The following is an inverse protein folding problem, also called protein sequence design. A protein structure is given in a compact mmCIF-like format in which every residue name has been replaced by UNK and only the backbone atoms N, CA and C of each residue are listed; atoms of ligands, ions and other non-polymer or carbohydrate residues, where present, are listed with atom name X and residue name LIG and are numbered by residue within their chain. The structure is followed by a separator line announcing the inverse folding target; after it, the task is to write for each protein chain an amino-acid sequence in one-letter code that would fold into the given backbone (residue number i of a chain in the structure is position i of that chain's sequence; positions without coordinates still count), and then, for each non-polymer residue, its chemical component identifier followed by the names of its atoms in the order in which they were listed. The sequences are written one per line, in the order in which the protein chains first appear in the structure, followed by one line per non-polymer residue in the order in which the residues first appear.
data_IF_810516794169
#
_entry.id   IF_810516794169
#
_cell.length_a   1.000
_cell.length_b   1.000
_cell.length_c   1.000
_cell.angle_alpha   90.00
_cell.angle_beta   90.00
_cell.angle_gamma   90.00
#
_symmetry.space_group_name_H-M   'P 1'
#
loop_
_entity.id
_entity.type
_entity.pdbx_description
1 polymer ?
#
# COMPACT_ATOMS: atom_id res chain seq x y z
N UNK A 1 -43.83 56.23 -19.14
CA UNK A 1 -44.88 57.48 -19.44
C UNK A 1 -44.30 57.58 -21.02
N UNK A 2 -45.18 57.30 -22.45
CA UNK A 2 -46.10 58.43 -23.02
C UNK A 2 -44.86 59.05 -24.22
N UNK A 3 -45.06 58.38 -25.34
CA UNK A 3 -45.75 58.65 -26.85
C UNK A 3 -45.08 59.76 -27.30
N UNK A 4 -44.58 59.47 -28.59
CA UNK A 4 -45.23 59.87 -29.67
C UNK A 4 -45.26 61.50 -30.16
N UNK A 5 -45.10 61.89 -31.55
CA UNK A 5 -45.42 63.34 -32.38
C UNK A 5 -44.19 63.30 -32.92
N UNK A 6 -44.55 63.06 -34.17
CA UNK A 6 -45.20 63.66 -35.29
C UNK A 6 -44.40 64.93 -36.29
N UNK A 7 -44.27 64.94 -36.90
CA UNK A 7 -43.70 66.71 -36.89
C UNK A 7 -43.34 66.39 -39.31
N UNK A 8 -44.50 67.10 -39.46
CA UNK A 8 -44.85 67.24 -40.75
C UNK A 8 -44.68 68.42 -41.13
N UNK A 9 -44.01 69.55 -42.14
CA UNK A 9 -43.91 70.60 -42.50
C UNK A 9 -42.58 70.58 -44.18
N UNK A 10 -42.92 70.39 -45.56
CA UNK A 10 -43.81 71.62 -46.26
C UNK A 10 -42.75 72.62 -46.40
N UNK A 11 -42.16 73.43 -47.54
CA UNK A 11 -42.54 73.50 -48.52
C UNK A 11 -41.98 74.55 -49.82
N UNK A 12 -42.21 74.49 -51.05
CA UNK A 12 -41.90 75.03 -52.04
C UNK A 12 -40.67 76.11 -52.50
N UNK A 13 -40.30 76.19 -53.40
CA UNK A 13 -40.50 77.23 -54.49
C UNK A 13 -39.22 77.23 -55.50
N UNK A 14 -39.23 76.75 -56.77
CA UNK A 14 -39.50 77.14 -58.36
C UNK A 14 -38.36 78.25 -58.54
N UNK A 15 -37.98 78.94 -60.06
CA UNK A 15 -38.70 78.72 -61.29
C UNK A 15 -37.96 79.28 -62.33
N UNK A 16 -38.46 79.33 -63.41
CA UNK A 16 -37.97 80.36 -64.85
C UNK A 16 -37.15 78.86 -65.76
N UNK A 17 -37.18 79.69 -67.28
CA UNK A 17 -37.98 80.35 -68.26
C UNK A 17 -37.97 79.86 -69.66
N UNK A 18 -38.84 79.92 -70.20
CA UNK A 18 -39.05 80.68 -71.05
C UNK A 18 -38.24 81.08 -72.39
N UNK A 19 -38.52 81.25 -73.36
CA UNK A 19 -39.86 81.10 -74.71
C UNK A 19 -38.84 81.12 -75.83
N UNK A 20 -39.76 80.64 -76.94
CA UNK A 20 -39.60 80.77 -78.19
C UNK A 20 -40.08 80.32 -79.40
N UNK A 21 -41.21 81.35 -79.91
CA UNK A 21 -42.53 81.05 -80.73
C UNK A 21 -41.51 81.45 -82.44
N UNK A 22 -42.43 80.65 -83.48
CA UNK A 22 -42.83 81.21 -84.23
C UNK A 22 -43.81 80.21 -85.07
N UNK A 23 -44.96 80.46 -85.55
CA UNK A 23 -46.03 80.06 -86.54
C UNK A 23 -45.51 80.60 -87.69
N UNK A 24 -46.08 80.18 -89.01
CA UNK A 24 -47.30 80.61 -89.42
C UNK A 24 -48.32 79.68 -90.72
N UNK A 25 -49.26 79.82 -90.50
CA UNK A 25 -50.47 79.70 -91.39
C UNK A 25 -51.12 78.56 -92.18
N UNK A 26 -52.10 78.08 -91.50
CA UNK A 26 -53.46 77.35 -92.16
C UNK A 26 -53.22 76.71 -93.68
N UNK A 27 -53.74 75.58 -93.84
CA UNK A 27 -54.77 75.73 -95.27
C UNK A 27 -55.80 74.64 -94.64
N UNK A 28 -57.08 74.86 -94.39
CA UNK A 28 -58.32 73.41 -94.27
C UNK A 28 -58.59 73.16 -95.70
N UNK A 29 -59.77 71.85 -95.70
CA UNK A 29 -59.91 71.00 -95.42
C UNK A 29 -60.39 69.94 -96.08
N UNK A 30 -60.22 68.56 -95.50
CA UNK A 30 -60.94 67.15 -96.04
C UNK A 30 -61.20 66.35 -95.14
N UNK A 31 -62.54 65.92 -95.49
CA UNK A 31 -63.65 64.97 -94.49
C UNK A 31 -62.94 63.99 -93.87
N UNK A 32 -63.53 63.21 -92.57
CA UNK A 32 -63.34 62.25 -91.90
C UNK A 32 -63.40 61.17 -92.06
N UNK A 33 -62.14 60.30 -92.26
CA UNK A 33 -62.70 58.61 -92.39
C UNK A 33 -63.22 58.20 -91.00
N UNK A 34 -64.07 57.03 -91.53
CA UNK A 34 -65.31 56.45 -90.46
C UNK A 34 -64.32 55.06 -89.72
N UNK A 35 -64.72 54.79 -88.13
CA UNK A 35 -64.08 54.26 -87.45
C UNK A 35 -63.97 52.47 -87.81
N UNK A 36 -62.92 52.35 -88.05
CA UNK A 36 -62.28 50.42 -88.38
C UNK A 36 -62.72 49.75 -87.36
N UNK A 37 -63.61 48.81 -87.63
CA UNK A 37 -63.88 47.72 -87.27
C UNK A 37 -62.46 46.93 -86.41
N UNK A 38 -62.39 46.81 -84.89
CA UNK A 38 -61.23 45.88 -84.11
C UNK A 38 -60.99 44.33 -85.36
N UNK A 39 -59.74 44.45 -85.39
CA UNK A 39 -59.16 43.12 -85.72
C UNK A 39 -59.08 42.12 -84.59
N UNK A 40 -59.65 41.03 -85.04
CA UNK A 40 -59.40 39.60 -84.23
C UNK A 40 -58.16 39.34 -84.04
N UNK A 41 -57.67 39.94 -82.41
CA UNK A 41 -56.39 39.94 -81.69
C UNK A 41 -55.70 38.70 -82.05
N UNK A 42 -54.91 37.60 -82.86
CA UNK A 42 -54.07 36.10 -82.75
C UNK A 42 -53.61 35.79 -81.49
N UNK A 43 -53.74 35.28 -80.74
CA UNK A 43 -53.65 34.96 -79.60
C UNK A 43 -52.25 33.14 -79.43
N UNK A 44 -51.53 33.28 -79.05
CA UNK A 44 -50.85 32.22 -79.00
C UNK A 44 -50.84 32.13 -77.13
N UNK A 45 -50.57 30.69 -76.89
CA UNK A 45 -50.04 30.77 -75.82
C UNK A 45 -49.00 29.65 -75.85
N UNK A 46 -47.93 29.99 -74.74
CA UNK A 46 -46.46 29.12 -74.64
C UNK A 46 -46.71 28.65 -73.32
N UNK A 47 -46.14 27.57 -73.25
CA UNK A 47 -46.05 26.55 -71.16
C UNK A 47 -44.07 26.94 -71.52
N UNK A 48 -43.92 27.94 -70.61
CA UNK A 48 -43.30 28.25 -69.66
C UNK A 48 -42.49 26.73 -69.17
N UNK A 49 -43.60 26.77 -68.50
CA UNK A 49 -42.87 25.26 -67.59
C UNK A 49 -42.22 24.05 -68.35
N UNK A 50 -42.71 24.16 -69.46
CA UNK A 50 -42.29 22.87 -70.53
C UNK A 50 -41.24 23.21 -71.46
N UNK A 51 -41.23 24.30 -71.59
CA UNK A 51 -39.76 24.88 -72.13
C UNK A 51 -38.47 24.75 -71.12
N UNK A 52 -39.02 25.43 -69.85
CA UNK A 52 -37.74 25.63 -69.26
C UNK A 52 -37.34 24.22 -69.01
N UNK A 53 -37.95 23.06 -68.40
CA UNK A 53 -37.94 21.78 -68.45
C UNK A 53 -36.85 21.16 -69.55
N UNK A 54 -37.31 21.34 -70.85
CA UNK A 54 -36.42 20.89 -71.66
C UNK A 54 -35.54 21.85 -72.94
N UNK A 55 -35.13 22.97 -72.09
CA UNK A 55 -33.80 23.88 -72.34
C UNK A 55 -33.04 23.05 -72.21
N UNK A 56 -31.68 23.37 -73.20
CA UNK A 56 -30.41 22.82 -73.14
C UNK A 56 -29.91 23.21 -71.97
N UNK A 57 -29.86 24.20 -71.34
CA UNK A 57 -29.52 24.34 -70.04
C UNK A 57 -29.80 23.74 -68.97
N UNK A 58 -31.02 22.94 -68.91
CA UNK A 58 -31.88 22.76 -67.46
C UNK A 58 -30.86 21.21 -67.22
N UNK A 59 -30.35 21.09 -67.53
CA UNK A 59 -28.79 20.34 -66.43
C UNK A 59 -28.57 20.92 -65.52
N UNK A 60 -28.06 21.77 -66.26
CA UNK A 60 -27.21 22.49 -65.35
C UNK A 60 -27.74 23.28 -63.87
N UNK A 61 -29.12 23.89 -64.36
CA UNK A 61 -29.90 24.10 -63.50
C UNK A 61 -30.50 22.83 -62.49
N UNK A 62 -30.49 21.94 -62.82
CA UNK A 62 -30.68 20.94 -62.01
C UNK A 62 -29.44 20.59 -61.05
N UNK A 63 -28.17 20.67 -61.49
CA UNK A 63 -27.47 20.39 -60.80
C UNK A 63 -27.27 21.30 -59.41
N UNK A 64 -27.62 22.73 -59.97
CA UNK A 64 -27.54 23.89 -59.34
C UNK A 64 -28.35 23.50 -57.70
N UNK A 65 -29.58 23.39 -58.26
CA UNK A 65 -30.46 23.19 -57.45
C UNK A 65 -30.37 22.08 -56.20
N UNK A 66 -29.61 20.96 -56.85
CA UNK A 66 -29.08 19.66 -56.12
C UNK A 66 -27.81 20.30 -54.97
N UNK A 67 -26.80 21.60 -56.02
CA UNK A 67 -25.92 21.52 -54.74
C UNK A 67 -26.50 22.94 -53.77
N UNK A 68 -27.31 23.28 -53.97
CA UNK A 68 -28.62 24.14 -53.05
C UNK A 68 -28.94 22.92 -51.85
N UNK A 69 -29.73 22.50 -52.47
CA UNK A 69 -30.44 21.52 -51.56
C UNK A 69 -28.94 20.78 -50.36
N UNK A 70 -28.07 20.42 -50.69
CA UNK A 70 -27.25 19.70 -50.09
C UNK A 70 -26.05 20.76 -49.30
N UNK A 71 -26.04 22.31 -49.48
CA UNK A 71 -25.94 22.74 -48.71
C UNK A 71 -26.62 23.14 -47.33
N UNK A 72 -28.09 23.39 -48.22
CA UNK A 72 -28.84 23.42 -47.28
C UNK A 72 -29.45 22.38 -45.83
N UNK A 73 -29.44 21.18 -46.48
CA UNK A 73 -28.92 20.42 -45.66
C UNK A 73 -27.94 20.16 -44.63
N UNK A 74 -26.53 20.28 -45.25
CA UNK A 74 -25.25 20.69 -44.37
C UNK A 74 -25.36 21.97 -43.41
N UNK A 75 -26.28 23.08 -43.45
CA UNK A 75 -26.67 24.33 -42.53
C UNK A 75 -27.56 23.37 -41.67
N UNK A 76 -28.34 22.52 -41.83
CA UNK A 76 -29.54 21.90 -40.97
C UNK A 76 -28.98 20.82 -39.90
N UNK A 77 -27.37 19.86 -40.23
CA UNK A 77 -26.97 19.56 -39.45
C UNK A 77 -25.69 19.48 -39.18
N UNK A 78 -25.43 20.13 -38.11
CA UNK A 78 -24.27 19.88 -37.65
C UNK A 78 -22.93 18.55 -37.32
N UNK A 79 -21.96 19.12 -37.87
CA UNK A 79 -20.84 17.20 -37.28
C UNK A 79 -20.89 17.15 -35.94
N UNK A 80 -20.94 15.87 -35.40
CA UNK A 80 -20.30 16.11 -34.06
C UNK A 80 -19.21 16.55 -33.54
N UNK A 81 -19.07 16.88 -32.29
CA UNK A 81 -17.84 17.12 -31.87
C UNK A 81 -16.66 16.34 -31.69
N UNK A 82 -15.69 16.72 -31.48
CA UNK A 82 -14.50 15.53 -31.74
C UNK A 82 -14.19 14.95 -30.16
N UNK A 83 -13.72 13.55 -30.43
CA UNK A 83 -13.73 13.16 -29.21
C UNK A 83 -12.45 13.54 -28.16
N UNK A 84 -12.99 13.93 -26.43
CA UNK A 84 -11.65 14.34 -25.96
C UNK A 84 -10.91 13.11 -25.29
N UNK A 85 -9.71 13.57 -25.46
CA UNK A 85 -8.65 12.49 -24.27
C UNK A 85 -9.18 12.44 -22.90
N UNK A 86 -9.46 11.23 -22.18
CA UNK A 86 -9.35 11.15 -20.67
C UNK A 86 -8.16 11.23 -20.16
N UNK A 87 -7.91 11.98 -19.57
CA UNK A 87 -6.25 11.53 -18.48
C UNK A 87 -6.56 10.61 -17.72
N UNK A 88 -5.26 9.78 -17.73
CA UNK A 88 -5.10 8.78 -16.56
C UNK A 88 -4.50 9.27 -15.64
N UNK A 89 -5.04 8.89 -14.82
CA UNK A 89 -4.55 9.55 -12.97
C UNK A 89 -4.14 7.52 -12.16
N UNK A 90 -4.25 6.54 -13.07
CA UNK A 90 -3.93 5.57 -12.27
C UNK A 90 -2.14 5.36 -12.21
N UNK A 91 -1.44 5.74 -13.12
CA UNK A 91 0.37 5.62 -12.92
C UNK A 91 0.44 6.24 -12.00
N UNK A 92 -0.18 7.83 -11.75
CA UNK A 92 0.71 8.60 -10.49
C UNK A 92 0.14 7.98 -9.18
N UNK A 93 -1.06 7.57 -9.14
CA UNK A 93 -1.28 6.40 -7.39
C UNK A 93 -0.94 5.48 -7.53
N UNK A 94 -0.69 4.60 -8.49
CA UNK A 94 0.46 3.57 -8.40
C UNK A 94 2.18 3.63 -7.94
N UNK A 95 2.73 5.00 -8.22
CA UNK A 95 3.81 5.36 -7.85
C UNK A 95 3.76 5.85 -6.37
N UNK A 96 3.06 6.72 -6.03
CA UNK A 96 2.45 6.75 -4.63
C UNK A 96 2.31 6.06 -3.68
N UNK A 97 1.52 4.58 -4.33
CA UNK A 97 1.36 3.48 -3.70
C UNK A 97 2.84 2.66 -3.16
N UNK A 98 3.65 2.61 -4.66
CA UNK A 98 4.75 1.92 -4.56
C UNK A 98 5.86 2.64 -3.47
N UNK A 99 6.52 3.67 -3.37
CA UNK A 99 6.77 4.35 -2.50
C UNK A 99 6.43 4.71 -0.88
N UNK A 100 5.15 4.48 -0.86
CA UNK A 100 4.26 4.61 0.41
C UNK A 100 5.03 3.21 1.30
N UNK A 101 5.02 2.27 0.19
CA UNK A 101 5.46 0.74 0.15
C UNK A 101 6.87 0.07 0.43
N UNK A 102 7.86 1.16 -0.37
CA UNK A 102 9.08 1.02 0.16
C UNK A 102 9.79 1.93 1.03
N UNK A 103 8.91 2.80 1.81
CA UNK A 103 9.36 3.62 3.00
C UNK A 103 8.81 2.32 4.41
N UNK A 104 7.91 1.90 4.21
CA UNK A 104 7.22 1.12 4.94
C UNK A 104 8.38 0.28 5.33
N UNK A 105 8.39 -0.51 4.11
CA UNK A 105 9.59 -1.45 4.34
C UNK A 105 11.01 -1.30 4.65
N UNK A 106 11.51 -0.35 4.71
CA UNK A 106 12.73 0.64 5.36
C UNK A 106 12.80 0.68 6.07
N UNK A 107 11.56 1.22 7.10
CA UNK A 107 11.03 1.82 8.48
C UNK A 107 11.08 -0.03 9.51
N UNK A 108 10.53 -1.00 8.38
CA UNK A 108 10.17 -1.99 9.32
C UNK A 108 11.74 -2.75 9.22
N UNK A 109 12.18 -2.74 8.27
CA UNK A 109 13.90 -3.12 8.54
C UNK A 109 14.70 -2.54 9.58
N UNK A 110 14.85 -1.05 9.24
CA UNK A 110 15.58 -0.31 10.64
C UNK A 110 14.84 -0.78 12.09
N UNK A 111 13.87 -0.76 12.06
CA UNK A 111 12.86 -1.04 13.79
C UNK A 111 13.31 -2.70 13.87
N UNK A 112 13.42 -3.53 13.35
CA UNK A 112 13.38 -5.22 13.18
C UNK A 112 15.34 -5.28 13.80
N UNK A 113 16.17 -4.45 13.13
CA UNK A 113 17.34 -4.55 13.36
C UNK A 113 17.77 -3.78 15.25
N UNK A 114 16.81 -2.35 15.21
CA UNK A 114 16.84 -1.86 16.72
C UNK A 114 16.24 -3.39 17.47
N UNK A 115 14.87 -3.77 17.36
CA UNK A 115 14.68 -4.87 17.99
C UNK A 115 15.79 -5.89 18.46
N UNK A 116 16.13 -6.77 17.49
CA UNK A 116 17.26 -7.64 17.26
C UNK A 116 18.46 -7.46 18.24
N UNK A 117 18.77 -6.01 18.35
CA UNK A 117 19.86 -5.40 19.02
C UNK A 117 19.70 -5.45 20.88
N UNK A 118 18.22 -4.57 20.79
CA UNK A 118 18.33 -5.11 22.21
C UNK A 118 17.80 -5.95 22.83
N UNK A 119 17.31 -7.06 22.00
CA UNK A 119 17.08 -8.83 22.41
C UNK A 119 18.11 -9.48 23.02
N UNK A 120 18.94 -9.44 22.20
CA UNK A 120 20.59 -9.36 22.14
C UNK A 120 21.41 -8.96 23.33
N UNK A 121 21.07 -7.97 23.69
CA UNK A 121 22.04 -6.90 24.88
C UNK A 121 20.91 -7.55 25.85
N UNK A 122 19.87 -7.70 25.92
CA UNK A 122 19.36 -8.64 27.05
C UNK A 122 19.10 -9.64 27.32
N UNK A 123 19.54 -10.21 26.22
CA UNK A 123 19.93 -11.74 26.70
C UNK A 123 20.99 -12.08 27.32
N UNK A 124 22.36 -11.39 26.90
CA UNK A 124 23.47 -11.54 27.51
C UNK A 124 23.63 -10.71 28.48
N UNK A 125 22.42 -9.91 28.58
CA UNK A 125 22.65 -9.19 30.69
C UNK A 125 22.26 -10.59 31.35
N UNK A 126 21.34 -11.02 31.19
CA UNK A 126 20.63 -12.18 31.71
C UNK A 126 21.65 -13.51 31.70
N UNK A 127 22.96 -13.39 30.64
CA UNK A 127 23.29 -14.79 31.11
C UNK A 127 24.46 -14.12 31.66
N UNK A 128 24.39 -12.99 31.44
CA UNK A 128 25.49 -12.58 32.73
C UNK A 128 25.57 -12.40 34.38
N UNK A 129 23.97 -12.14 34.42
CA UNK A 129 23.43 -12.11 35.68
C UNK A 129 23.26 -13.30 36.06
N UNK A 130 23.29 -14.55 35.11
CA UNK A 130 23.37 -16.12 35.76
C UNK A 130 24.21 -16.24 36.06
N UNK A 131 25.47 -16.16 35.41
CA UNK A 131 27.17 -16.12 35.48
C UNK A 131 27.27 -15.97 36.82
N UNK A 132 27.18 -14.70 37.03
CA UNK A 132 27.41 -14.06 38.50
C UNK A 132 26.42 -14.80 39.65
N UNK A 133 25.55 -14.78 39.60
CA UNK A 133 24.62 -15.87 40.34
C UNK A 133 25.00 -17.04 40.46
N UNK A 134 25.76 -18.00 39.57
CA UNK A 134 25.86 -19.94 39.70
C UNK A 134 27.50 -19.10 39.94
N UNK A 135 28.52 -18.07 40.35
CA UNK A 135 29.61 -18.32 41.25
C UNK A 135 29.08 -17.89 42.56
N UNK A 136 28.54 -16.90 42.89
CA UNK A 136 27.91 -16.50 44.39
C UNK A 136 27.40 -17.81 44.79
N UNK A 137 27.09 -18.76 43.87
CA UNK A 137 26.32 -19.64 44.76
C UNK A 137 27.08 -20.98 44.89
N UNK A 138 28.14 -21.01 43.74
CA UNK A 138 29.69 -21.98 44.27
C UNK A 138 30.08 -21.24 45.41
N UNK A 139 30.61 -20.19 45.28
CA UNK A 139 31.43 -19.70 46.27
C UNK A 139 30.48 -20.31 48.01
N UNK A 140 29.29 -19.33 48.37
CA UNK A 140 28.52 -20.16 49.34
C UNK A 140 28.42 -21.12 49.07
N UNK A 141 28.37 -22.21 48.76
CA UNK A 141 28.47 -23.83 49.04
C UNK A 141 29.27 -24.44 48.98
N UNK A 142 31.01 -23.56 48.74
CA UNK A 142 32.09 -24.02 49.34
C UNK A 142 32.37 -23.93 50.52
N UNK A 143 32.24 -22.60 50.89
CA UNK A 143 32.20 -21.60 52.63
C UNK A 143 31.40 -22.88 53.11
N UNK A 144 30.14 -23.10 52.84
CA UNK A 144 29.28 -23.74 54.05
C UNK A 144 29.63 -25.34 53.84
N UNK A 145 30.67 -25.80 53.11
CA UNK A 145 31.09 -26.96 52.77
C UNK A 145 32.05 -27.32 53.50
N UNK A 146 33.53 -25.68 53.72
CA UNK A 146 34.26 -26.00 54.46
C UNK A 146 34.05 -25.78 55.86
N UNK A 147 33.20 -24.59 56.45
CA UNK A 147 32.97 -24.90 57.37
C UNK A 147 32.25 -26.07 58.44
N UNK A 148 31.45 -26.71 57.48
CA UNK A 148 30.87 -28.42 58.31
C UNK A 148 31.82 -29.41 58.15
N UNK A 149 33.20 -29.26 57.34
CA UNK A 149 34.05 -29.95 57.31
C UNK A 149 34.85 -29.92 58.60
N UNK A 150 35.44 -28.71 59.06
CA UNK A 150 35.40 -28.03 60.44
C UNK A 150 35.00 -29.05 61.22
N UNK A 151 33.51 -28.54 61.25
CA UNK A 151 32.70 -28.82 62.44
C UNK A 151 32.88 -30.78 62.93
N UNK A 152 32.58 -31.51 61.74
CA UNK A 152 32.62 -32.79 61.57
C UNK A 152 34.35 -33.05 62.12
N UNK A 153 35.23 -32.75 62.05
CA UNK A 153 36.92 -32.91 62.27
C UNK A 153 36.88 -32.56 63.73
N UNK A 154 36.43 -31.67 63.77
CA UNK A 154 36.25 -31.10 65.75
C UNK A 154 35.46 -32.04 66.17
N UNK A 155 34.44 -32.37 65.82
CA UNK A 155 33.32 -33.43 66.54
C UNK A 155 34.19 -34.87 66.84
N UNK A 156 34.87 -35.47 65.40
CA UNK A 156 35.16 -36.43 65.50
C UNK A 156 36.87 -36.78 66.51
N UNK A 157 37.44 -35.80 66.45
CA UNK A 157 38.63 -35.53 67.42
C UNK A 157 38.27 -35.72 68.68
N UNK A 158 37.37 -34.78 69.03
CA UNK A 158 36.71 -34.83 70.67
C UNK A 158 36.18 -36.23 70.91
N UNK A 159 35.37 -36.89 69.89
CA UNK A 159 35.02 -38.33 70.56
C UNK A 159 35.87 -39.20 70.45
N UNK A 160 37.19 -39.63 69.49
CA UNK A 160 38.03 -40.17 69.37
C UNK A 160 38.95 -39.93 70.69
N UNK A 161 39.41 -38.74 71.44
CA UNK A 161 39.48 -38.47 72.51
C UNK A 161 38.85 -39.04 73.69
N UNK A 162 37.47 -38.58 73.71
CA UNK A 162 36.81 -38.98 74.77
C UNK A 162 37.19 -40.65 74.95
N UNK A 163 37.01 -41.13 73.73
CA UNK A 163 37.51 -42.88 74.29
C UNK A 163 38.65 -43.15 74.40
N UNK A 164 39.27 -42.64 73.88
CA UNK A 164 41.16 -43.01 74.32
C UNK A 164 41.36 -42.89 75.79
N UNK A 165 40.53 -41.30 76.28
CA UNK A 165 40.64 -41.49 77.62
C UNK A 165 39.83 -42.36 78.48
N UNK A 166 38.72 -42.72 78.22
CA UNK A 166 38.23 -43.92 78.80
C UNK A 166 38.69 -45.10 78.51
N UNK A 167 39.27 -45.66 77.29
CA UNK A 167 40.26 -47.02 77.51
C UNK A 167 41.48 -46.87 78.24
N UNK A 168 42.17 -45.63 78.34
CA UNK A 168 43.35 -45.46 79.14
C UNK A 168 42.70 -45.87 80.57
N UNK A 169 41.81 -45.29 80.89
CA UNK A 169 41.14 -45.17 82.34
C UNK A 169 40.99 -46.87 82.83
N UNK A 170 40.37 -47.21 81.69
CA UNK A 170 40.26 -49.16 81.99
C UNK A 170 41.41 -49.61 82.13
N UNK A 171 42.04 -49.59 81.36
CA UNK A 171 43.49 -50.33 81.08
C UNK A 171 44.35 -50.07 82.71
N UNK A 172 43.89 -48.82 83.09
CA UNK A 172 44.71 -48.55 84.57
C UNK A 172 43.90 -49.53 85.14
N UNK A 173 42.70 -49.28 85.34
CA UNK A 173 41.80 -49.87 86.52
C UNK A 173 42.26 -51.34 86.40
N UNK A 174 42.11 -52.58 85.27
CA UNK A 174 42.72 -53.63 84.82
C UNK A 174 43.84 -54.08 85.55
N UNK A 175 44.93 -52.83 85.62
CA UNK A 175 46.18 -52.89 85.85
C UNK A 175 46.13 -53.13 87.38
N UNK A 176 45.46 -52.17 88.18
CA UNK A 176 46.04 -52.45 89.71
C UNK A 176 44.79 -53.47 90.15
N UNK A 177 43.80 -53.98 89.33
CA UNK A 177 43.23 -55.45 89.60
C UNK A 177 44.34 -56.39 89.69
N UNK A 178 44.44 -56.52 88.07
CA UNK A 178 45.83 -57.69 88.54
C UNK A 178 47.00 -57.31 89.19
N UNK A 179 47.25 -56.10 89.55
CA UNK A 179 48.44 -55.87 90.72
C UNK A 179 47.93 -56.37 91.77
N UNK A 180 46.61 -55.97 92.43
CA UNK A 180 46.52 -56.68 93.73
C UNK A 180 46.30 -58.27 94.02
N UNK A 181 45.68 -58.80 92.33
CA UNK A 181 45.55 -60.16 92.21
C UNK A 181 47.03 -61.27 92.84
N UNK A 182 47.74 -60.59 92.02
CA UNK A 182 49.26 -61.16 91.87
C UNK A 182 50.17 -60.07 92.96
N UNK A 183 50.10 -59.42 93.56
CA UNK A 183 50.90 -58.92 95.09
C UNK A 183 51.44 -60.00 95.77
N UNK A 184 50.18 -60.48 96.20
CA UNK A 184 51.00 -61.29 97.40
C UNK A 184 51.20 -62.47 97.11
N UNK A 185 50.40 -63.19 96.14
CA UNK A 185 51.98 -64.43 95.35
C UNK A 185 53.42 -64.06 95.33
N UNK A 186 53.33 -62.76 94.66
CA UNK A 186 54.79 -62.56 94.13
C UNK A 186 55.39 -62.05 95.06
N UNK A 187 55.00 -61.48 96.38
CA UNK A 187 55.52 -61.02 97.63
C UNK A 187 56.35 -62.08 98.16
N UNK A 188 54.85 -63.51 98.29
CA UNK A 188 55.15 -64.69 99.49
C UNK A 188 56.12 -65.44 98.25
N UNK A 189 56.47 -65.45 97.27
CA UNK A 189 57.75 -66.26 96.43
C UNK A 189 58.75 -65.20 96.50
N UNK A 190 58.79 -64.18 96.37
CA UNK A 190 60.51 -63.21 96.73
C UNK A 190 60.51 -63.73 98.26
N UNK A 191 59.63 -63.56 99.29
CA UNK A 191 59.82 -63.67 100.53
C UNK A 191 60.88 -64.89 100.70
N UNK A 192 60.14 -65.99 100.11
CA UNK A 192 60.57 -67.68 100.32
C UNK A 192 62.14 -67.76 99.49
N UNK A 193 62.07 -66.74 98.29
CA UNK A 193 63.56 -66.62 97.74
C UNK A 193 64.73 -66.06 98.81
N UNK A 194 64.08 -65.34 99.51
CA UNK A 194 64.95 -64.46 100.01
C UNK A 194 65.32 -65.31 101.35
N UNK A 195 64.52 -66.04 102.15
CA UNK A 195 65.19 -67.48 103.47
C UNK A 195 65.56 -68.44 102.94
N UNK A 196 65.12 -68.87 101.45
CA UNK A 196 66.10 -70.23 100.88
C UNK A 196 67.26 -70.10 100.17
N UNK A 197 67.69 -68.93 99.99
CA UNK A 197 69.00 -68.23 99.06
C UNK A 197 70.31 -69.06 100.11
N UNK A 198 70.42 -69.23 101.33
CA UNK A 198 71.25 -69.60 101.99
C UNK A 198 71.52 -71.11 102.24
N UNK A 199 70.16 -71.69 101.75
CA UNK A 199 70.03 -73.05 102.77
C UNK A 199 69.98 -74.33 101.38
N UNK A 200 69.46 -73.88 100.58
CA UNK A 200 69.13 -75.38 98.98
C UNK A 200 68.79 -74.45 98.14
N UNK A 201 70.13 -74.87 96.94
CA UNK A 201 70.27 -74.29 95.59
C UNK A 201 69.28 -74.99 94.90
N UNK A 202 68.67 -76.59 94.84
CA UNK A 202 67.41 -76.92 94.00
C UNK A 202 66.44 -75.87 94.10
N UNK A 203 66.25 -75.86 95.62
CA UNK A 203 64.57 -75.08 96.06
C UNK A 203 64.32 -73.70 95.57
N UNK A 204 66.27 -73.03 95.86
CA UNK A 204 65.88 -71.78 95.20
C UNK A 204 65.64 -71.43 93.34
N UNK A 205 66.07 -72.88 92.84
CA UNK A 205 65.87 -72.56 91.03
C UNK A 205 64.32 -72.64 91.05
N UNK A 206 63.96 -73.48 91.57
CA UNK A 206 62.22 -73.72 91.19
C UNK A 206 61.44 -72.92 91.73
N UNK A 207 61.80 -72.16 93.38
CA UNK A 207 60.98 -70.57 93.25
C UNK A 207 61.57 -69.99 92.30
N UNK A 208 62.64 -69.42 91.73
CA UNK A 208 62.57 -68.84 91.19
C UNK A 208 61.86 -69.01 89.46
N UNK A 209 61.80 -70.09 89.21
CA UNK A 209 61.44 -70.25 87.77
C UNK A 209 59.56 -69.97 88.25
N UNK A 210 58.89 -70.21 89.25
CA UNK A 210 57.68 -70.08 89.71
C UNK A 210 57.51 -68.54 90.10
N UNK A 211 58.21 -67.74 90.12
CA UNK A 211 57.77 -66.36 90.10
C UNK A 211 58.01 -65.75 89.25
N UNK A 212 59.10 -65.98 88.33
CA UNK A 212 59.27 -66.04 86.62
C UNK A 212 58.29 -66.12 86.03
N UNK A 213 57.62 -67.36 85.97
CA UNK A 213 56.23 -67.58 85.81
C UNK A 213 55.08 -66.73 85.74
N UNK A 214 54.81 -66.50 87.22
CA UNK A 214 53.62 -65.70 87.24
C UNK A 214 53.95 -64.34 87.14
N UNK A 215 55.30 -63.54 87.06
CA UNK A 215 55.49 -62.63 86.37
C UNK A 215 55.39 -62.28 84.96
N UNK A 216 55.42 -63.49 84.22
CA UNK A 216 55.30 -63.37 82.93
C UNK A 216 53.70 -63.23 82.96
N UNK A 217 53.30 -64.31 83.45
CA UNK A 217 51.17 -64.71 83.44
C UNK A 217 50.62 -63.44 83.50
N UNK A 218 51.48 -62.30 84.91
CA UNK A 218 50.45 -60.88 84.77
C UNK A 218 50.64 -60.07 83.73
N UNK A 219 52.35 -59.51 83.57
CA UNK A 219 52.33 -59.20 82.55
C UNK A 219 51.90 -59.96 81.45
N UNK A 220 51.79 -60.48 80.82
CA UNK A 220 51.21 -60.99 79.76
C UNK A 220 49.24 -60.81 79.39
N UNK A 221 48.58 -60.72 81.03
CA UNK A 221 47.42 -60.60 80.78
C UNK A 221 46.83 -59.24 80.81
N UNK A 222 47.74 -57.89 81.51
CA UNK A 222 48.19 -56.69 81.38
C UNK A 222 48.07 -56.42 79.59
N UNK A 223 48.92 -56.71 79.05
CA UNK A 223 49.89 -56.88 77.55
C UNK A 223 48.01 -57.61 76.37
N UNK A 224 48.07 -58.15 77.06
CA UNK A 224 46.70 -59.00 75.91
C UNK A 224 45.13 -57.66 76.37
N UNK A 225 45.13 -57.46 77.47
CA UNK A 225 43.85 -56.88 77.72
C UNK A 225 44.17 -55.09 76.98
N UNK A 226 45.57 -54.91 77.38
CA UNK A 226 45.73 -53.39 76.71
C UNK A 226 45.61 -53.45 74.89
N UNK A 227 46.26 -54.68 74.77
CA UNK A 227 45.98 -54.58 73.00
C UNK A 227 45.06 -55.10 72.60
N UNK A 228 43.88 -55.90 73.37
CA UNK A 228 42.94 -55.94 73.10
C UNK A 228 41.70 -54.34 73.13
N UNK A 229 41.78 -54.02 74.14
CA UNK A 229 41.58 -52.32 73.96
C UNK A 229 42.13 -51.34 73.11
N UNK A 230 43.14 -51.47 72.52
CA UNK A 230 43.70 -50.37 71.84
C UNK A 230 42.89 -50.93 70.37
N UNK A 231 43.18 -52.57 70.02
CA UNK A 231 41.84 -52.59 68.68
C UNK A 231 40.50 -52.24 68.84
N UNK A 232 39.66 -52.45 70.04
CA UNK A 232 38.54 -51.67 69.92
C UNK A 232 38.50 -49.97 69.70
N UNK A 233 39.67 -49.51 70.79
CA UNK A 233 39.61 -47.86 69.88
C UNK A 233 39.79 -47.89 68.43
N UNK A 234 40.99 -48.37 67.42
CA UNK A 234 40.75 -48.43 66.47
C UNK A 234 39.96 -48.52 65.53
N UNK A 235 39.39 -49.58 66.02
CA UNK A 235 37.64 -50.39 65.15
C UNK A 235 36.71 -49.22 65.54
N UNK A 236 36.90 -48.90 66.48
CA UNK A 236 35.82 -46.93 66.99
C UNK A 236 36.24 -46.01 66.20
N UNK A 237 37.20 -45.84 65.81
CA UNK A 237 37.97 -44.52 64.99
C UNK A 237 37.70 -44.41 64.04
N UNK A 238 37.90 -45.94 63.47
CA UNK A 238 37.67 -46.35 61.77
C UNK A 238 35.84 -46.41 61.59
N UNK A 239 35.29 -46.53 62.18
CA UNK A 239 33.76 -46.32 62.31
C UNK A 239 33.41 -45.27 62.36
N UNK A 240 33.80 -44.42 63.37
CA UNK A 240 33.46 -42.70 63.35
C UNK A 240 34.22 -42.11 61.57
N UNK A 241 35.13 -42.07 61.83
CA UNK A 241 35.66 -41.66 60.31
C UNK A 241 35.16 -42.32 59.32
N UNK A 242 34.20 -43.50 59.07
CA UNK A 242 33.53 -43.68 57.97
C UNK A 242 31.88 -43.02 58.14
N UNK A 243 31.53 -42.64 59.49
CA UNK A 243 30.35 -42.07 59.45
C UNK A 243 30.66 -40.77 59.38
N UNK A 244 31.59 -39.77 59.49
CA UNK A 244 31.95 -38.50 59.67
C UNK A 244 32.25 -38.68 57.57
N UNK A 245 32.68 -39.21 56.74
CA UNK A 245 32.57 -39.50 55.91
C UNK A 245 31.20 -39.50 54.67
N UNK A 246 30.27 -40.66 55.48
CA UNK A 246 28.90 -40.47 54.78
C UNK A 246 28.09 -39.36 54.97
N UNK A 247 28.18 -38.79 56.35
CA UNK A 247 27.67 -37.45 56.75
C UNK A 247 27.61 -36.14 55.86
N UNK A 248 29.41 -36.06 55.65
CA UNK A 248 29.73 -35.21 54.58
C UNK A 248 29.11 -35.31 52.89
N UNK A 249 29.19 -36.79 52.72
CA UNK A 249 29.03 -36.98 51.26
C UNK A 249 27.44 -36.67 51.13
N UNK A 250 26.63 -37.22 52.43
CA UNK A 250 25.25 -36.73 52.14
C UNK A 250 25.08 -35.07 52.09
N UNK A 251 25.46 -34.45 52.80
CA UNK A 251 25.80 -32.87 53.35
C UNK A 251 26.31 -32.49 51.43
N UNK A 252 26.75 -32.88 51.06
CA UNK A 252 27.33 -32.15 49.92
C UNK A 252 26.24 -32.81 48.38
N UNK A 253 25.84 -33.70 48.72
CA UNK A 253 24.58 -33.88 48.00
C UNK A 253 23.52 -32.89 47.94
N UNK A 254 23.05 -33.18 49.20
CA UNK A 254 22.08 -32.13 50.02
C UNK A 254 22.53 -30.86 48.85
N UNK A 255 23.49 -30.32 49.48
CA UNK A 255 23.90 -28.84 49.03
C UNK A 255 23.79 -28.85 47.36
N UNK A 256 24.57 -30.37 46.43
CA UNK A 256 24.81 -29.66 45.26
C UNK A 256 23.35 -30.03 44.50
N UNK A 257 22.32 -30.22 45.05
CA UNK A 257 20.75 -30.66 44.54
C UNK A 257 20.22 -29.13 45.07
N UNK A 258 20.66 -28.43 46.09
CA UNK A 258 20.11 -27.68 46.49
C UNK A 258 20.54 -26.08 45.44
N UNK A 259 21.76 -25.85 45.12
CA UNK A 259 22.90 -25.37 44.23
C UNK A 259 21.70 -25.21 42.62
N UNK A 260 21.79 -26.64 42.36
CA UNK A 260 20.82 -26.87 41.11
C UNK A 260 19.64 -26.55 41.11
N UNK A 261 18.40 -26.14 42.17
CA UNK A 261 17.30 -26.37 42.25
C UNK A 261 17.11 -24.62 42.57
N UNK A 262 18.05 -23.79 42.73
CA UNK A 262 18.15 -22.26 43.00
C UNK A 262 18.21 -21.98 41.45
N UNK A 263 19.33 -22.60 40.64
CA UNK A 263 19.90 -22.32 39.35
C UNK A 263 18.85 -22.34 38.41
N UNK A 264 17.80 -23.74 38.71
CA UNK A 264 16.80 -23.57 37.89
C UNK A 264 16.26 -22.90 37.99
N UNK A 265 15.58 -22.36 39.11
CA UNK A 265 14.42 -21.55 39.75
C UNK A 265 14.61 -20.52 39.01
N UNK A 266 16.22 -19.50 39.24
CA UNK A 266 16.58 -18.12 38.62
C UNK A 266 16.73 -18.48 37.15
N UNK A 267 16.94 -19.63 36.54
CA UNK A 267 16.92 -19.23 35.13
C UNK A 267 15.48 -19.83 34.41
N UNK A 268 14.87 -20.33 35.37
CA UNK A 268 13.28 -20.21 34.47
C UNK A 268 12.76 -18.89 34.98
N UNK A 269 12.69 -18.17 35.95
CA UNK A 269 12.44 -16.65 36.70
C UNK A 269 12.95 -15.66 35.13
N UNK A 270 14.64 -15.47 34.79
CA UNK A 270 14.94 -14.86 34.04
C UNK A 270 14.22 -15.45 32.54
N UNK A 271 14.31 -16.68 32.26
CA UNK A 271 13.60 -16.71 31.02
C UNK A 271 12.09 -15.89 30.75
N UNK A 272 11.46 -16.63 31.74
CA UNK A 272 10.06 -15.92 31.91
C UNK A 272 9.95 -14.79 31.49
N UNK A 273 10.46 -13.95 32.03
CA UNK A 273 10.88 -11.88 32.25
C UNK A 273 11.22 -11.83 31.04
N UNK A 274 12.72 -12.63 30.66
CA UNK A 274 12.93 -12.29 28.64
C UNK A 274 11.54 -12.74 27.85
N UNK A 275 10.71 -13.67 28.19
CA UNK A 275 9.88 -13.64 27.41
C UNK A 275 8.23 -12.93 27.29
N UNK A 276 8.11 -12.62 29.02
CA UNK A 276 7.37 -11.57 29.01
C UNK A 276 7.42 -10.23 28.07
N UNK A 277 8.93 -9.71 28.04
CA UNK A 277 9.67 -8.33 27.58
C UNK A 277 9.70 -8.37 26.18
N UNK A 278 9.77 -9.70 25.03
CA UNK A 278 10.19 -10.20 23.93
C UNK A 278 8.90 -9.61 23.98
N UNK A 279 7.78 -10.34 24.20
CA UNK A 279 6.13 -10.18 23.90
C UNK A 279 6.04 -8.78 23.26
N UNK A 280 6.18 -8.20 24.73
CA UNK A 280 5.86 -6.56 24.75
C UNK A 280 6.26 -5.90 24.18
N UNK A 281 7.25 -5.81 23.75
CA UNK A 281 8.27 -5.19 22.30
C UNK A 281 7.70 -5.54 21.27
N UNK A 282 7.16 -6.65 20.85
CA UNK A 282 6.89 -7.13 19.93
C UNK A 282 5.24 -6.51 19.81
N UNK A 283 4.61 -6.82 20.60
CA UNK A 283 3.21 -5.90 20.21
C UNK A 283 3.66 -4.21 20.51
N UNK A 284 4.48 -3.45 21.02
CA UNK A 284 4.96 -2.49 20.58
C UNK A 284 5.53 -2.06 19.32
N UNK A 285 6.22 -2.93 19.03
CA UNK A 285 6.53 -2.91 17.36
C UNK A 285 5.43 -2.76 16.87
N UNK A 286 4.36 -3.95 16.66
CA UNK A 286 3.15 -4.18 15.68
C UNK A 286 2.58 -2.92 15.74
N UNK A 287 2.25 -1.81 17.01
CA UNK A 287 1.93 -0.50 17.06
C UNK A 287 2.13 0.15 16.25
N UNK A 288 3.65 0.60 16.47
CA UNK A 288 4.32 1.40 15.78
C UNK A 288 4.24 1.54 14.33
N UNK A 289 4.29 -0.11 13.42
CA UNK A 289 4.29 -0.24 12.12
C UNK A 289 3.01 -0.02 11.63
N UNK A 290 1.77 0.04 12.44
CA UNK A 290 0.01 -0.06 11.91
C UNK A 290 0.29 0.85 12.07
N UNK A 291 0.72 2.01 12.92
CA UNK A 291 0.90 3.42 13.08
C UNK A 291 1.29 3.97 11.69
N UNK A 292 2.46 3.89 11.71
CA UNK A 292 3.23 4.11 10.43
C UNK A 292 2.65 4.24 9.09
N UNK A 293 2.22 2.54 8.91
CA UNK A 293 0.96 2.06 7.66
C UNK A 293 -0.28 2.97 7.70
N UNK A 294 -1.23 3.33 8.68
CA UNK A 294 -2.13 4.39 8.65
C UNK A 294 -1.85 5.54 8.11
N UNK A 295 -0.63 6.29 9.14
CA UNK A 295 -0.17 7.39 8.32
C UNK A 295 0.74 7.21 6.76
N UNK A 296 1.02 6.57 6.16
CA UNK A 296 1.24 6.52 5.11
C UNK A 296 0.16 6.62 3.52
N UNK A 297 -0.72 5.54 4.36
CA UNK A 297 -2.03 5.11 3.67
C UNK A 297 -2.83 6.36 3.63
N UNK A 298 -2.58 7.45 4.99
CA UNK A 298 -3.46 8.69 4.87
C UNK A 298 -2.98 9.46 4.10
N UNK A 299 -1.30 9.84 3.90
CA UNK A 299 -0.70 10.64 3.31
C UNK A 299 -0.71 10.19 1.48
N UNK A 300 -0.43 8.78 0.96
CA UNK A 300 -0.81 8.00 -0.28
C UNK A 300 -1.95 8.76 -0.76
N UNK A 301 -2.96 8.64 -0.03
CA UNK A 301 -4.74 8.68 -0.63
C UNK A 301 -4.69 10.30 -0.35
N UNK A 302 -4.36 10.93 0.17
CA UNK A 302 -4.26 12.19 0.32
C UNK A 302 -3.72 12.96 -1.08
N UNK A 303 -2.51 12.25 -1.59
CA UNK A 303 -1.61 12.70 -2.97
C UNK A 303 -2.45 12.54 -3.93
N UNK A 304 -2.96 11.00 -3.93
CA UNK A 304 -3.61 10.47 -4.83
C UNK A 304 -4.95 11.02 -5.40
N UNK A 305 -5.73 11.50 -4.24
CA UNK A 305 -6.93 12.83 -4.71
C UNK A 305 -6.78 13.75 -4.76
N UNK A 306 -5.41 14.82 -4.68
CA UNK A 306 -5.16 16.23 -5.08
C UNK A 306 -4.54 15.42 -6.56
N UNK A 307 -4.10 14.27 -6.95
CA UNK A 307 -3.68 14.31 -8.24
C UNK A 307 -4.73 14.09 -9.50
N UNK A 308 -5.99 13.08 -8.81
CA UNK A 308 -7.50 13.36 -9.47
C UNK A 308 -8.02 14.41 -9.60
N UNK A 309 -8.12 15.44 -8.72
CA UNK A 309 -8.72 17.00 -8.44
C UNK A 309 -7.98 17.72 -9.83
N UNK A 310 -6.54 17.48 -9.53
CA UNK A 310 -5.89 18.41 -10.93
C UNK A 310 -6.25 17.83 -12.06
N UNK A 311 -6.33 16.79 -12.22
CA UNK A 311 -6.78 15.91 -13.67
C UNK A 311 -8.09 16.18 -13.83
N UNK A 312 -9.14 16.59 -13.23
CA UNK A 312 -10.05 16.69 -13.59
C UNK A 312 -10.17 18.28 -13.79
N UNK A 313 -9.38 18.82 -13.47
CA UNK A 313 -9.71 20.24 -13.52
C UNK A 313 -8.53 20.83 -14.72
N UNK A 314 -7.58 20.08 -15.30
CA UNK A 314 -7.23 20.32 -16.70
C UNK A 314 -8.08 19.55 -17.39
N UNK A 315 -9.03 18.16 -17.23
CA UNK A 315 -9.96 18.20 -17.75
C UNK A 315 -10.70 19.26 -18.52
N UNK A 316 -11.29 19.49 -17.33
CA UNK A 316 -12.46 20.55 -17.18
C UNK A 316 -12.21 21.72 -18.62
N UNK A 317 -10.96 22.35 -18.36
CA UNK A 317 -10.36 23.60 -18.88
C UNK A 317 -10.22 22.82 -20.80
N UNK A 318 -9.65 21.93 -20.44
CA UNK A 318 -9.72 21.14 -22.01
C UNK A 318 -11.04 21.19 -22.65
N UNK A 319 -11.79 20.72 -21.88
CA UNK A 319 -13.21 20.48 -22.42
C UNK A 319 -14.42 21.77 -23.16
N UNK A 320 -13.85 22.34 -22.16
CA UNK A 320 -14.24 24.74 -22.19
C UNK A 320 -13.72 24.45 -23.59
N UNK A 321 -11.84 24.64 -23.26
CA UNK A 321 -11.32 24.61 -24.51
C UNK A 321 -11.82 24.39 -25.97
N UNK A 322 -11.87 23.13 -25.82
CA UNK A 322 -12.43 22.25 -27.00
C UNK A 322 -14.23 22.61 -27.81
N UNK A 323 -14.49 23.02 -26.72
CA UNK A 323 -16.17 23.39 -26.85
C UNK A 323 -16.25 24.70 -27.40
N UNK A 324 -15.04 25.43 -27.03
CA UNK A 324 -14.83 26.79 -27.75
C UNK A 324 -14.77 26.33 -29.07
N UNK A 325 -13.60 26.10 -29.51
CA UNK A 325 -12.96 26.15 -30.49
C UNK A 325 -14.25 25.14 -31.68
N UNK A 326 -14.63 24.39 -31.34
CA UNK A 326 -16.21 23.71 -31.95
C UNK A 326 -16.91 24.65 -32.07
N UNK A 327 -17.17 25.64 -31.54
CA UNK A 327 -18.55 26.45 -31.46
C UNK A 327 -17.76 27.74 -32.48
N UNK A 328 -16.82 27.97 -32.57
CA UNK A 328 -15.95 28.69 -33.51
C UNK A 328 -16.12 28.53 -34.80
N UNK A 329 -15.57 27.19 -34.97
CA UNK A 329 -15.44 26.28 -36.32
C UNK A 329 -16.80 26.51 -37.04
N UNK A 330 -18.26 26.15 -36.04
CA UNK A 330 -19.28 25.88 -36.44
C UNK A 330 -19.66 27.26 -37.22
N UNK A 331 -19.55 28.33 -36.37
CA UNK A 331 -19.85 29.87 -37.21
C UNK A 331 -19.32 30.01 -38.23
N UNK A 332 -18.10 30.21 -38.27
CA UNK A 332 -16.89 30.14 -39.27
C UNK A 332 -17.37 28.98 -40.44
N UNK A 333 -17.85 27.89 -40.26
CA UNK A 333 -18.24 26.86 -41.01
C UNK A 333 -19.72 27.65 -41.87
N UNK A 334 -20.73 27.40 -40.60
CA UNK A 334 -21.97 28.28 -41.04
C UNK A 334 -22.14 29.99 -41.85
N UNK A 335 -21.36 30.55 -41.69
CA UNK A 335 -21.04 32.18 -42.39
C UNK A 335 -20.40 31.45 -43.78
N UNK A 336 -19.51 30.25 -43.81
CA UNK A 336 -18.95 30.15 -45.28
C UNK A 336 -20.49 29.04 -46.15
N UNK A 337 -20.76 28.25 -45.88
CA UNK A 337 -21.63 27.87 -46.11
C UNK A 337 -23.11 28.59 -46.39
N UNK A 338 -23.31 29.76 -45.59
CA UNK A 338 -24.29 30.74 -45.78
C UNK A 338 -24.27 31.91 -47.71
N UNK A 339 -22.75 31.59 -47.38
CA UNK A 339 -22.02 32.27 -48.45
C UNK A 339 -21.94 32.03 -49.74
N UNK A 340 -21.97 30.35 -50.01
CA UNK A 340 -21.76 29.50 -50.78
C UNK A 340 -23.59 29.24 -51.12
N UNK A 341 -24.20 29.55 -50.37
CA UNK A 341 -25.91 29.19 -50.25
C UNK A 341 -26.04 30.58 -51.17
N UNK A 342 -25.97 31.92 -50.65
CA UNK A 342 -26.27 33.26 -51.81
C UNK A 342 -25.68 33.27 -53.11
N UNK A 343 -24.17 32.88 -53.09
CA UNK A 343 -23.82 32.77 -54.43
C UNK A 343 -23.99 31.76 -55.09
N UNK A 344 -24.35 31.04 -54.69
CA UNK A 344 -25.33 29.55 -55.29
C UNK A 344 -26.55 30.10 -55.86
N UNK A 345 -27.40 30.69 -54.71
CA UNK A 345 -28.57 31.33 -55.47
C UNK A 345 -28.70 32.23 -56.67
N UNK A 346 -27.51 33.28 -56.50
CA UNK A 346 -27.88 34.61 -57.33
C UNK A 346 -26.90 33.70 -58.39
N UNK A 347 -26.31 32.51 -58.94
CA UNK A 347 -26.02 31.89 -59.97
C UNK A 347 -26.80 31.38 -60.58
N UNK A 348 -28.05 30.83 -59.57
CA UNK A 348 -29.72 30.02 -59.99
C UNK A 348 -30.37 31.44 -60.77
N UNK A 349 -30.76 32.31 -60.21
CA UNK A 349 -31.25 33.61 -60.59
C UNK A 349 -30.97 34.45 -61.91
N UNK A 350 -29.25 33.88 -62.22
CA UNK A 350 -29.08 34.55 -62.94
C UNK A 350 -29.28 33.60 -64.43
N UNK A 351 -28.76 32.26 -64.43
CA UNK A 351 -28.93 31.40 -65.15
C UNK A 351 -30.90 30.99 -65.09
N UNK A 352 -31.52 31.31 -64.64
CA UNK A 352 -33.23 31.65 -65.05
C UNK A 352 -33.07 32.88 -65.54
N UNK A 353 -32.66 34.03 -65.14
CA UNK A 353 -32.86 35.19 -66.13
C UNK A 353 -32.50 34.66 -67.54
N UNK A 354 -31.00 33.96 -67.86
CA UNK A 354 -30.69 34.55 -68.93
C UNK A 354 -31.77 33.36 -69.66
N UNK A 355 -31.87 32.03 -69.22
CA UNK A 355 -33.09 31.07 -69.30
C UNK A 355 -34.27 31.72 -70.28
N UNK A 356 -34.91 32.72 -69.29
CA UNK A 356 -36.27 33.55 -69.83
C UNK A 356 -35.94 34.68 -70.41
N UNK A 357 -35.02 34.96 -70.67
CA UNK A 357 -34.59 36.07 -71.56
C UNK A 357 -34.21 35.25 -73.15
N UNK A 358 -33.60 34.28 -73.00
CA UNK A 358 -33.40 33.34 -74.29
C UNK A 358 -34.80 33.11 -74.72
N UNK A 359 -35.45 32.03 -73.98
CA UNK A 359 -37.37 31.90 -74.24
C UNK A 359 -37.63 33.09 -74.89
N UNK A 360 -37.86 34.03 -74.13
CA UNK A 360 -38.28 35.75 -74.90
C UNK A 360 -38.06 36.31 -75.92
N UNK A 361 -36.51 36.30 -76.40
CA UNK A 361 -36.34 36.43 -77.52
C UNK A 361 -36.78 35.39 -78.73
N UNK A 362 -36.96 33.94 -78.51
CA UNK A 362 -37.44 32.95 -79.66
C UNK A 362 -39.17 32.80 -79.68
N UNK A 363 -39.66 32.95 -78.39
CA UNK A 363 -41.25 33.51 -78.49
C UNK A 363 -41.51 34.51 -79.25
N UNK A 364 -40.45 35.64 -78.83
CA UNK A 364 -40.96 36.92 -80.08
C UNK A 364 -40.63 36.67 -81.53
N UNK A 365 -39.68 35.83 -81.88
CA UNK A 365 -39.72 35.18 -83.16
C UNK A 365 -40.07 34.94 -83.77
N UNK A 366 -40.73 33.62 -83.29
CA UNK A 366 -41.39 32.75 -83.65
C UNK A 366 -43.23 33.54 -83.83
N UNK A 367 -43.59 34.10 -82.39
CA UNK A 367 -45.00 35.77 -82.47
C UNK A 367 -44.61 36.41 -84.32
N UNK A 368 -43.68 37.17 -84.62
CA UNK A 368 -43.16 37.67 -86.07
C UNK A 368 -43.59 36.88 -86.73
N UNK A 369 -42.82 35.76 -86.77
CA UNK A 369 -43.03 34.91 -88.08
C UNK A 369 -44.41 34.34 -88.02
N UNK A 370 -44.92 33.96 -87.55
CA UNK A 370 -46.36 33.43 -87.33
C UNK A 370 -47.46 34.33 -87.69
N UNK A 371 -47.16 35.85 -87.61
CA UNK A 371 -47.89 36.65 -87.69
C UNK A 371 -48.79 37.15 -86.03
N UNK A 372 -48.32 36.84 -84.98
CA UNK A 372 -49.46 36.85 -84.04
C UNK A 372 -49.00 38.43 -83.16
N UNK A 373 -50.21 38.97 -82.35
CA UNK A 373 -50.43 39.72 -82.06
C UNK A 373 -50.17 39.31 -80.54
N UNK A 374 -50.50 38.63 -80.18
CA UNK A 374 -50.00 38.64 -78.21
C UNK A 374 -50.27 37.04 -78.02
N UNK A 375 -48.74 36.82 -77.20
CA UNK A 375 -48.46 36.08 -76.24
C UNK A 375 -49.00 35.67 -75.15
N UNK A 376 -49.83 34.92 -74.81
CA UNK A 376 -49.97 34.69 -73.04
C UNK A 376 -49.22 33.38 -72.34
N UNK A 377 -48.59 33.66 -71.32
CA UNK A 377 -46.88 33.11 -70.93
C UNK A 377 -47.13 31.93 -69.95
N UNK A 378 -48.92 31.98 -69.54
CA UNK A 378 -49.35 30.45 -68.66
C UNK A 378 -50.81 30.14 -69.36
N UNK A 379 -50.78 28.99 -68.98
CA UNK A 379 -51.95 28.37 -70.00
C UNK A 379 -53.01 28.73 -69.46
N UNK A 380 -53.82 29.37 -69.83
CA UNK A 380 -55.14 29.73 -69.67
C UNK A 380 -56.39 29.32 -71.35
N UNK A 381 -56.60 28.35 -70.94
CA UNK A 381 -57.40 27.31 -71.95
C UNK A 381 -58.61 28.45 -72.71
N UNK A 382 -57.86 29.21 -73.76
CA UNK A 382 -58.77 30.45 -74.44
C UNK A 382 -58.83 29.56 -75.74
N UNK A 383 -60.48 29.05 -76.11
CA UNK A 383 -60.84 28.63 -77.36
C UNK A 383 -60.14 29.08 -78.77
N UNK A 384 -59.81 29.90 -78.99
CA UNK A 384 -59.11 29.96 -80.29
C UNK A 384 -57.35 29.90 -80.26
N UNK A 385 -56.62 29.91 -79.24
CA UNK A 385 -55.38 30.63 -78.89
C UNK A 385 -54.61 29.16 -79.73
N UNK A 386 -53.63 29.91 -80.43
CA UNK A 386 -52.65 28.55 -80.86
C UNK A 386 -51.54 27.99 -80.08
N UNK A 387 -51.17 27.19 -79.37
CA UNK A 387 -49.70 26.62 -79.33
C UNK A 387 -48.69 26.67 -80.18
N UNK A 388 -47.66 27.35 -79.60
CA UNK A 388 -46.66 27.70 -80.44
C UNK A 388 -45.23 26.99 -79.24
N UNK A 389 -45.35 25.83 -78.12
CA UNK A 389 -44.96 25.61 -77.02
C UNK A 389 -43.97 24.49 -78.24
N UNK A 390 -43.87 23.95 -78.71
CA UNK A 390 -43.14 22.99 -79.62
C UNK A 390 -42.48 23.57 -80.85
N UNK A 391 -42.81 24.48 -81.48
CA UNK A 391 -42.33 24.98 -82.33
C UNK A 391 -40.86 26.30 -81.72
N UNK A 392 -41.27 26.42 -80.69
CA UNK A 392 -40.19 27.27 -79.55
C UNK A 392 -39.30 26.69 -79.30
N UNK A 393 -39.44 25.79 -78.66
CA UNK A 393 -38.42 24.04 -78.37
C UNK A 393 -37.99 23.38 -79.51
N UNK A 394 -37.72 23.41 -80.63
CA UNK A 394 -37.46 22.87 -81.67
C UNK A 394 -36.20 24.29 -82.03
N UNK A 395 -36.40 25.46 -82.09
CA UNK A 395 -35.76 26.33 -82.39
C UNK A 395 -34.52 26.90 -81.14
N UNK A 396 -34.87 26.55 -80.04
CA UNK A 396 -33.95 26.54 -78.83
C UNK A 396 -33.31 25.60 -79.03
N UNK A 397 -33.56 23.98 -79.55
CA UNK A 397 -32.32 22.79 -79.76
C UNK A 397 -31.54 23.19 -80.91
N UNK A 398 -32.32 23.90 -81.75
CA UNK A 398 -31.23 23.93 -83.24
C UNK A 398 -29.99 24.88 -82.60
N UNK A 399 -30.08 26.14 -81.58
CA UNK A 399 -29.12 27.27 -82.04
C UNK A 399 -27.84 26.89 -81.24
N UNK A 400 -27.76 25.43 -80.86
CA UNK A 400 -26.04 24.74 -80.36
C UNK A 400 -25.57 24.13 -81.57
#
# INVERSE_FOLDING_TARGET
MVSRGVGLLACVVALWGLAGCTRPAARAPSPPPRPAAPKPYRVAVVDLDRIAKEHPQARELAELRRRIAQTEAALMVPPPPPPLPVPSVSPVTRRVQEEAQRELARYAQELRAVYRRELEARERQARAELERYARQLQADAEERLRARQQQVQEDLQRRVEAQKQQVQARVRAYEEQVAREYRLPLLNLRLKLETVQHADRQQYDRLLQEYERLQKERDGKIQAYAEAQQKELQEFARAEEQRAREELEAYRKELEEQTRSQLAEREAQLRAELQQQAQDRERAFQRQLRERQRALEQQASTQARGAAQRAQEEFRKLAQAAQQRYEEEQRVRQEQLRRELEALRAQQASLEATILAEVRVEVAQVALEQGLDLVLVRYVSYRNATDITDLVLRRLRDKR
#
